data_IF_070948517670
#
_entry.id   IF_070948517670
#
_cell.length_a   1.000
_cell.length_b   1.000
_cell.length_c   1.000
_cell.angle_alpha   90.00
_cell.angle_beta   90.00
_cell.angle_gamma   90.00
#
_symmetry.space_group_name_H-M   'P 1'
#
loop_
_entity.id
_entity.type
_entity.pdbx_description
1 polymer ?
#
# COMPACT_ATOMS: atom_id res chain seq x y z
N UNK A 1 -9.12 13.69 -4.77
CA UNK A 1 -10.55 12.86 -4.57
C UNK A 1 -10.05 11.58 -4.22
N UNK A 2 -11.13 10.38 -3.29
CA UNK A 2 -10.45 9.05 -3.33
C UNK A 2 -11.64 7.82 -3.95
N UNK A 3 -11.67 7.23 -4.67
CA UNK A 3 -12.66 6.54 -5.14
C UNK A 3 -12.24 5.13 -4.48
N UNK A 4 -13.42 4.43 -4.05
CA UNK A 4 -13.48 2.88 -3.90
C UNK A 4 -14.53 1.85 -4.02
N UNK A 5 -13.91 0.72 -4.33
CA UNK A 5 -14.63 -0.21 -5.36
C UNK A 5 -14.54 -1.45 -4.27
N UNK A 6 -15.52 -2.22 -3.98
CA UNK A 6 -15.00 -3.35 -3.26
C UNK A 6 -16.32 -4.53 -3.77
N UNK A 7 -16.21 -5.80 -3.40
CA UNK A 7 -17.04 -6.86 -4.05
C UNK A 7 -16.48 -8.08 -2.87
N UNK A 8 -17.75 -8.09 -2.43
CA UNK A 8 -17.65 -9.21 -1.24
C UNK A 8 -18.39 -10.60 -1.17
N UNK A 9 -18.07 -11.76 -1.04
CA UNK A 9 -18.63 -12.65 -0.96
C UNK A 9 -18.65 -13.58 0.22
N UNK A 10 -19.64 -13.80 1.02
CA UNK A 10 -19.50 -14.60 2.37
C UNK A 10 -20.86 -16.23 2.00
N UNK A 11 -19.65 -17.07 2.81
CA UNK A 11 -20.23 -18.86 1.94
C UNK A 11 -20.37 -19.24 3.62
N UNK A 12 -21.15 -20.20 3.86
CA UNK A 12 -21.13 -21.23 4.84
C UNK A 12 -20.79 -22.48 4.09
N UNK A 13 -19.77 -23.19 4.22
CA UNK A 13 -19.34 -24.43 3.96
C UNK A 13 -19.43 -25.55 4.71
N UNK A 14 -20.95 -26.38 4.16
CA UNK A 14 -21.14 -27.20 5.33
C UNK A 14 -21.95 -26.36 6.49
N UNK A 15 -21.88 -27.20 7.83
CA UNK A 15 -22.11 -26.53 9.01
C UNK A 15 -21.25 -26.16 10.14
N UNK A 16 -20.19 -25.97 9.38
CA UNK A 16 -18.87 -25.97 10.65
C UNK A 16 -18.41 -24.65 10.21
N UNK A 17 -18.03 -24.26 8.64
CA UNK A 17 -17.25 -23.29 8.44
C UNK A 17 -18.15 -22.56 7.46
N UNK A 18 -16.83 -20.94 8.24
CA UNK A 18 -17.83 -19.71 6.93
C UNK A 18 -16.65 -19.34 6.48
N UNK A 19 -16.10 -18.86 5.02
CA UNK A 19 -15.79 -18.45 4.49
C UNK A 19 -16.30 -16.73 3.89
N UNK A 20 -15.14 -15.66 4.22
CA UNK A 20 -15.47 -14.52 3.59
C UNK A 20 -14.13 -14.32 2.56
N UNK A 21 -14.64 -13.85 1.62
CA UNK A 21 -14.15 -13.13 0.44
C UNK A 21 -14.32 -11.93 -0.32
N UNK A 22 -13.27 -10.95 0.29
CA UNK A 22 -13.42 -9.45 -0.63
C UNK A 22 -12.40 -9.23 -1.84
N UNK A 23 -12.67 -8.64 -2.52
CA UNK A 23 -11.77 -7.95 -3.74
C UNK A 23 -11.96 -6.36 -3.48
N UNK A 24 -11.06 -5.45 -3.45
CA UNK A 24 -11.30 -4.43 -3.63
C UNK A 24 -10.03 -3.58 -4.31
N UNK A 25 -10.42 -2.08 -4.69
CA UNK A 25 -9.53 -1.13 -5.33
C UNK A 25 -9.96 -0.06 -4.83
N UNK A 26 -8.52 0.81 -4.38
CA UNK A 26 -9.09 2.23 -3.88
C UNK A 26 -8.09 3.22 -4.69
N UNK A 27 -8.69 3.68 -5.85
CA UNK A 27 -7.95 5.09 -6.31
C UNK A 27 -8.02 6.27 -5.65
N UNK A 28 -6.87 6.56 -5.13
CA UNK A 28 -5.96 8.30 -4.45
C UNK A 28 -6.30 9.00 -5.44
N UNK A 29 -6.46 10.32 -5.81
CA UNK A 29 -6.06 11.54 -6.35
C UNK A 29 -5.71 12.25 -5.14
N UNK A 30 -4.30 13.19 -5.67
CA UNK A 30 -3.90 14.46 -5.20
C UNK A 30 -3.29 13.59 -3.66
N UNK A 31 -2.36 12.35 -3.81
CA UNK A 31 -1.43 12.16 -2.07
C UNK A 31 -0.43 12.87 -2.12
N UNK A 32 -0.65 13.15 -0.94
CA UNK A 32 0.81 14.21 -0.41
C UNK A 32 1.90 13.81 -0.40
N UNK A 33 2.63 13.72 -1.43
CA UNK A 33 3.90 13.47 -1.30
C UNK A 33 5.52 14.60 -1.16
N UNK A 34 6.63 14.05 -0.65
CA UNK A 34 7.60 15.11 -0.62
C UNK A 34 8.36 15.32 -1.55
N UNK A 35 8.32 16.73 -2.07
CA UNK A 35 8.84 17.47 -3.03
C UNK A 35 10.72 17.89 -2.92
N UNK A 36 10.96 18.75 -1.37
CA UNK A 36 12.15 18.81 -1.01
C UNK A 36 12.27 18.85 0.44
N UNK A 37 13.41 17.86 1.33
CA UNK A 37 13.25 18.24 2.34
C UNK A 37 14.92 18.19 2.94
N UNK A 38 15.32 19.27 3.37
CA UNK A 38 16.72 19.67 3.95
C UNK A 38 16.79 20.57 4.57
N UNK A 39 17.76 21.08 5.02
CA UNK A 39 17.81 21.91 6.50
C UNK A 39 16.61 21.98 7.59
N UNK A 40 16.52 20.82 7.70
CA UNK A 40 15.11 20.63 8.79
C UNK A 40 13.58 21.55 7.94
N UNK A 41 13.71 21.25 6.67
CA UNK A 41 12.10 21.69 6.27
C UNK A 41 12.06 20.99 5.08
N UNK A 42 10.74 20.44 5.51
CA UNK A 42 10.13 19.57 4.20
C UNK A 42 8.87 20.53 3.60
N UNK A 43 8.99 20.38 2.43
CA UNK A 43 7.58 20.94 0.99
C UNK A 43 7.32 19.56 0.81
N UNK A 44 5.75 19.96 0.79
CA UNK A 44 4.68 18.85 0.26
C UNK A 44 4.08 19.35 -1.00
N UNK A 45 3.77 18.40 -2.13
CA UNK A 45 2.82 18.33 -3.25
C UNK A 45 2.04 17.70 -3.30
N UNK A 46 0.97 18.26 -4.05
CA UNK A 46 -0.15 16.72 -4.47
C UNK A 46 0.99 16.34 -5.60
N UNK A 47 0.95 14.69 -6.03
CA UNK A 47 1.60 14.28 -6.60
C UNK A 47 0.32 12.68 -7.33
N UNK A 48 0.76 11.96 -8.52
CA UNK A 48 -0.51 11.22 -8.64
C UNK A 48 -0.19 10.17 -7.80
N UNK A 49 -0.91 9.76 -8.00
CA UNK A 49 -1.10 8.97 -5.97
C UNK A 49 -1.43 7.50 -6.37
N UNK A 50 -0.48 6.25 -5.54
CA UNK A 50 -0.94 4.98 -5.70
C UNK A 50 -2.38 4.66 -5.79
N UNK A 51 -2.68 3.60 -6.78
CA UNK A 51 -3.83 2.71 -7.13
C UNK A 51 -3.38 1.47 -6.11
N UNK A 52 -4.58 0.81 -5.50
CA UNK A 52 -4.24 -0.02 -3.82
C UNK A 52 -5.09 -0.90 -4.61
N UNK A 53 -5.16 -2.46 -4.71
CA UNK A 53 -5.84 -3.22 -5.07
C UNK A 53 -5.72 -4.25 -4.43
N UNK A 54 -6.40 -5.63 -3.64
CA UNK A 54 -6.87 -6.34 -2.99
C UNK A 54 -7.00 -7.12 -3.14
N UNK A 55 -6.55 -8.56 -2.24
CA UNK A 55 -7.86 -9.30 -1.98
C UNK A 55 -7.85 -9.87 -0.38
N UNK A 56 -9.03 -10.26 0.17
CA UNK A 56 -8.56 -10.54 1.73
C UNK A 56 -9.76 -11.89 2.06
N UNK A 57 -9.14 -12.89 2.53
CA UNK A 57 -10.23 -14.11 2.88
C UNK A 57 -9.73 -14.27 4.21
N UNK A 58 -10.92 -14.32 4.84
CA UNK A 58 -10.68 -15.17 6.33
C UNK A 58 -11.49 -16.38 6.36
N UNK A 59 -11.03 -17.04 6.55
CA UNK A 59 -11.90 -18.84 6.79
C UNK A 59 -12.01 -18.98 8.83
N UNK A 60 -13.56 -19.17 8.77
CA UNK A 60 -13.21 -19.85 10.12
C UNK A 60 -14.26 -21.27 10.61
N UNK A 61 -13.32 -22.30 11.23
CA UNK A 61 -13.82 -23.55 11.13
C UNK A 61 -14.27 -24.14 12.77
N UNK A 62 -15.52 -24.91 12.88
CA UNK A 62 -15.39 -25.83 14.14
C UNK A 62 -14.96 -26.99 13.59
N UNK A 63 -13.74 -27.34 13.62
CA UNK A 63 -13.01 -28.64 13.36
C UNK A 63 -13.19 -29.93 13.78
N UNK A 64 -14.13 -29.78 14.55
CA UNK A 64 -14.92 -30.97 15.19
C UNK A 64 -14.06 -31.73 16.62
N UNK A 65 -14.09 -32.48 17.67
CA UNK A 65 -13.72 -32.90 18.83
C UNK A 65 -13.09 -31.75 19.80
N UNK A 66 -14.19 -30.85 19.72
CA UNK A 66 -13.78 -29.69 21.11
C UNK A 66 -13.26 -27.90 19.84
N UNK A 67 -12.60 -28.45 18.49
CA UNK A 67 -11.47 -27.66 18.19
C UNK A 67 -12.04 -26.78 17.38
N UNK A 68 -12.03 -24.97 17.12
CA UNK A 68 -11.87 -24.02 16.29
C UNK A 68 -10.87 -23.46 16.23
N UNK A 69 -10.34 -22.94 14.79
CA UNK A 69 -9.49 -22.81 13.99
C UNK A 69 -9.83 -21.17 13.21
N UNK A 70 -9.08 -20.53 12.58
CA UNK A 70 -9.23 -19.29 12.04
C UNK A 70 -7.72 -19.01 10.76
N UNK A 71 -8.01 -19.04 9.69
CA UNK A 71 -7.06 -18.67 8.87
C UNK A 71 -7.57 -17.30 7.88
N UNK A 72 -6.47 -16.30 7.87
CA UNK A 72 -6.70 -14.62 7.19
C UNK A 72 -6.06 -14.78 6.40
N UNK A 73 -6.19 -14.08 5.09
CA UNK A 73 -5.13 -14.13 4.15
C UNK A 73 -5.25 -12.35 3.47
N UNK A 74 -4.44 -11.85 3.27
CA UNK A 74 -4.73 -10.60 2.53
C UNK A 74 -3.18 -10.61 1.87
N UNK A 75 -3.47 -10.08 0.53
CA UNK A 75 -2.56 -9.70 -0.93
C UNK A 75 -3.07 -8.48 -1.02
N UNK A 76 -2.13 -7.42 -1.07
CA UNK A 76 -2.55 -6.21 -1.47
C UNK A 76 -1.82 -5.82 -2.17
N UNK A 77 -1.56 -5.27 -3.17
CA UNK A 77 -0.94 -4.70 -4.58
C UNK A 77 -1.45 -2.97 -4.61
N UNK A 78 -0.02 -2.31 -4.17
CA UNK A 78 0.08 -0.86 -4.74
C UNK A 78 1.16 -0.23 -5.14
N UNK A 79 0.63 0.46 -6.56
CA UNK A 79 1.63 0.87 -7.39
C UNK A 79 1.21 2.50 -7.35
N UNK A 80 2.33 3.12 -7.91
CA UNK A 80 2.40 4.72 -7.98
C UNK A 80 1.80 4.34 -9.80
N UNK A 81 0.46 5.11 -10.29
CA UNK A 81 0.36 5.19 -11.85
C UNK A 81 0.89 5.87 -12.36
N UNK A 82 1.61 6.75 -12.31
CA UNK A 82 2.37 7.82 -13.15
C UNK A 82 3.61 8.16 -12.64
N UNK A 83 4.91 8.11 -13.03
CA UNK A 83 6.50 9.08 -12.73
C UNK A 83 5.85 10.27 -12.77
N UNK A 84 6.76 10.91 -11.50
CA UNK A 84 6.48 12.37 -11.39
C UNK A 84 8.23 12.48 -10.79
N UNK A 85 8.45 14.46 -11.73
CA UNK A 85 9.48 14.25 -10.96
C UNK A 85 9.75 15.37 -9.79
N UNK A 86 10.87 15.47 -8.81
CA UNK A 86 11.31 15.53 -7.60
C UNK A 86 12.42 16.42 -7.80
N UNK A 87 13.08 17.18 -6.59
CA UNK A 87 14.29 17.80 -6.71
C UNK A 87 15.67 17.15 -6.51
N UNK A 88 16.56 16.44 -7.30
CA UNK A 88 17.51 15.97 -6.46
C UNK A 88 18.55 16.97 -5.70
N UNK A 89 18.42 17.76 -5.19
CA UNK A 89 19.15 18.64 -4.08
C UNK A 89 18.40 20.43 -3.92
N UNK A 90 19.02 20.80 -2.62
CA UNK A 90 18.61 22.11 -2.20
C UNK A 90 19.77 23.18 -2.83
N UNK A 91 18.90 24.28 -2.63
CA UNK A 91 17.91 24.70 -3.48
C UNK A 91 17.33 24.10 -4.23
N UNK A 92 15.93 23.95 -4.74
CA UNK A 92 15.43 23.26 -5.62
C UNK A 92 15.52 24.37 -6.97
N UNK A 93 15.72 24.07 -8.11
CA UNK A 93 16.01 24.82 -9.33
C UNK A 93 15.16 24.36 -10.40
N UNK A 94 14.41 24.63 -11.06
CA UNK A 94 13.62 24.61 -12.13
C UNK A 94 13.84 25.03 -13.53
N UNK A 95 14.86 26.08 -13.29
CA UNK A 95 15.00 26.58 -14.86
C UNK A 95 16.85 26.39 -15.32
N UNK A 96 16.75 25.94 -16.66
CA UNK A 96 18.40 26.06 -17.23
C UNK A 96 18.71 27.55 -16.69
N UNK A 97 20.10 27.41 -16.32
CA UNK A 97 21.22 26.10 -16.92
C UNK A 97 21.20 25.38 -15.63
N UNK A 98 20.68 25.86 -14.36
CA UNK A 98 20.88 25.16 -13.23
C UNK A 98 19.86 24.27 -12.52
N UNK A 99 18.99 23.55 -13.29
CA UNK A 99 18.31 22.63 -13.48
C UNK A 99 19.07 21.65 -12.74
N UNK A 100 18.10 21.27 -11.35
CA UNK A 100 18.41 19.50 -10.58
C UNK A 100 17.27 18.90 -10.07
N UNK A 101 16.49 18.83 -11.15
CA UNK A 101 14.94 17.59 -11.65
C UNK A 101 15.61 16.20 -11.35
N UNK A 102 15.07 15.24 -11.05
CA UNK A 102 15.08 13.53 -10.94
C UNK A 102 13.54 12.91 -11.12
N UNK A 103 13.27 12.71 -11.82
CA UNK A 103 12.47 11.45 -12.47
C UNK A 103 12.68 10.90 -11.42
N UNK A 104 11.27 10.21 -11.10
CA UNK A 104 10.89 9.48 -9.95
C UNK A 104 9.88 8.33 -10.82
N UNK A 105 10.21 7.08 -11.03
CA UNK A 105 9.56 6.02 -11.40
C UNK A 105 8.37 5.59 -10.93
N UNK A 106 7.23 5.23 -11.70
CA UNK A 106 6.54 4.18 -11.23
C UNK A 106 6.80 3.35 -10.54
N UNK A 107 6.26 2.24 -9.59
CA UNK A 107 7.14 1.48 -8.68
C UNK A 107 8.02 1.84 -7.27
N UNK A 108 7.17 3.30 -6.43
CA UNK A 108 7.61 3.29 -5.11
C UNK A 108 6.99 2.77 -4.05
N UNK A 109 8.37 1.89 -3.69
CA UNK A 109 7.21 1.03 -2.14
C UNK A 109 7.55 1.77 -0.74
N UNK A 110 8.08 3.14 -0.47
CA UNK A 110 8.09 4.15 0.65
C UNK A 110 8.52 5.37 0.51
N UNK A 111 8.13 6.25 1.02
CA UNK A 111 9.00 7.66 1.20
C UNK A 111 9.58 7.59 2.06
N UNK A 112 11.09 8.29 2.12
CA UNK A 112 11.96 8.60 3.26
C UNK A 112 12.39 10.00 3.17
N UNK A 113 11.44 10.30 4.67
CA UNK A 113 11.86 11.74 5.36
C UNK A 113 13.08 11.75 6.00
N UNK A 114 13.37 13.40 5.40
CA UNK A 114 14.95 13.45 5.97
C UNK A 114 15.94 12.44 5.79
N UNK A 115 16.17 12.31 4.58
CA UNK A 115 17.33 11.54 4.13
C UNK A 115 18.01 12.79 3.42
N UNK A 116 19.50 12.67 4.16
CA UNK A 116 20.35 13.54 3.88
C UNK A 116 21.14 12.75 2.76
N UNK A 117 21.20 11.97 1.66
CA UNK A 117 21.93 12.03 0.90
C UNK A 117 20.80 12.00 -0.57
N UNK A 118 19.55 12.67 -0.23
CA UNK A 118 19.01 13.32 -1.57
C UNK A 118 18.14 11.67 -2.09
N UNK A 119 17.96 10.59 -0.97
CA UNK A 119 17.05 9.48 -1.87
C UNK A 119 15.68 9.35 -0.89
N UNK A 120 14.54 10.25 -1.69
CA UNK A 120 13.36 9.98 -0.97
C UNK A 120 12.56 9.23 -1.39
N UNK A 121 12.97 8.67 -2.28
CA UNK A 121 11.93 7.59 -2.95
C UNK A 121 12.65 5.66 -2.84
N UNK A 122 11.93 4.85 -1.93
CA UNK A 122 12.34 3.82 -2.74
C UNK A 122 11.43 2.90 -3.82
N UNK A 123 12.36 2.09 -4.26
CA UNK A 123 12.01 1.22 -5.66
C UNK A 123 11.57 -0.14 -5.11
N UNK A 124 10.31 -0.95 -5.12
CA UNK A 124 9.78 -2.13 -4.39
C UNK A 124 8.70 -2.41 -4.91
N UNK A 125 8.45 -4.08 -4.80
CA UNK A 125 7.18 -4.55 -5.67
C UNK A 125 5.96 -4.04 -5.53
N UNK A 126 5.89 -2.97 -4.68
CA UNK A 126 3.80 -2.46 -4.63
C UNK A 126 3.31 -3.53 -3.92
N UNK A 127 4.16 -4.56 -3.67
CA UNK A 127 3.11 -6.00 -2.89
C UNK A 127 3.03 -6.43 -1.55
N UNK A 128 2.41 -6.74 -1.37
CA UNK A 128 2.38 -7.51 0.32
C UNK A 128 1.09 -8.13 0.62
N UNK A 129 2.00 -9.18 1.21
CA UNK A 129 1.18 -10.47 1.72
C UNK A 129 1.35 -10.88 3.42
N UNK A 130 -0.12 -11.01 3.82
CA UNK A 130 -0.35 -11.01 5.31
C UNK A 130 -0.80 -12.67 5.10
N UNK A 131 -0.31 -13.39 5.94
CA UNK A 131 -1.52 -14.35 6.42
C UNK A 131 -1.53 -14.56 8.06
N UNK A 132 -2.29 -15.34 8.83
CA UNK A 132 -2.64 -15.36 10.15
C UNK A 132 -3.66 -17.07 10.24
N UNK A 133 -2.96 -17.36 10.78
CA UNK A 133 -3.99 -18.73 11.55
C UNK A 133 -3.92 -18.94 12.78
N UNK A 134 -5.23 -19.34 13.49
CA UNK A 134 -5.08 -19.18 14.82
C UNK A 134 -6.13 -20.97 15.03
N UNK A 135 -5.28 -21.54 16.08
CA UNK A 135 -6.41 -23.02 16.69
C UNK A 135 -6.54 -22.87 18.08
N UNK A 136 -7.67 -22.97 18.52
CA UNK A 136 -7.88 -23.75 20.02
C UNK A 136 -9.09 -24.39 20.38
N UNK A 137 -8.56 -25.20 21.06
CA UNK A 137 -9.29 -26.18 21.76
C UNK A 137 -10.35 -26.27 23.18
N UNK A 138 -11.43 -26.41 23.44
CA UNK A 138 -12.70 -26.43 24.54
C UNK A 138 -12.75 -27.96 24.62
N UNK A 139 -12.08 -28.02 26.36
CA UNK A 139 -12.93 -29.25 26.84
C UNK A 139 -14.12 -29.03 27.60
#
# INVERSE_FOLDING_TARGET
MSRHYEIGAKFLLGEDARLNLVLFQIDTDDELTVTTNGGGRATYRNAPAPRRRGVELLLESTLGRGFVGSLAATYLDSEFTESFSTCAGIPCRTVAPTLNLTTVEADISAVSVNDANGRFYAPGPGTGFLIGLTASYSF
#
